data_IF_666902226518
#
_entry.id   IF_666902226518
#
_cell.length_a   1.000
_cell.length_b   1.000
_cell.length_c   1.000
_cell.angle_alpha   90.00
_cell.angle_beta   90.00
_cell.angle_gamma   90.00
#
_symmetry.space_group_name_H-M   'P 1'
#
loop_
_entity.id
_entity.type
_entity.pdbx_description
1 polymer ?
#
# COMPACT_ATOMS: atom_id res chain seq x y z
N UNK A 1 69.25 26.45 -19.24
CA UNK A 1 69.43 25.77 -18.12
C UNK A 1 69.13 26.23 -16.80
N UNK A 2 68.32 25.15 -16.15
CA UNK A 2 68.23 25.42 -14.98
C UNK A 2 67.14 26.15 -14.29
N UNK A 3 65.94 25.27 -14.28
CA UNK A 3 65.07 25.23 -12.59
C UNK A 3 66.18 24.67 -11.30
N UNK A 4 65.60 26.00 -10.08
CA UNK A 4 64.53 25.71 -9.70
C UNK A 4 64.40 26.79 -8.44
N UNK A 5 63.34 26.77 -7.48
CA UNK A 5 62.80 26.75 -6.18
C UNK A 5 63.14 28.05 -5.43
N UNK A 6 62.20 28.59 -4.33
CA UNK A 6 61.64 28.60 -3.34
C UNK A 6 60.87 29.53 -2.89
N UNK A 7 59.90 29.43 -2.63
CA UNK A 7 59.61 29.20 -0.57
C UNK A 7 59.16 30.39 0.02
N UNK A 8 57.99 30.35 0.79
CA UNK A 8 57.91 31.46 2.42
C UNK A 8 56.95 32.47 1.57
N UNK A 9 56.25 33.21 2.37
CA UNK A 9 55.29 32.34 3.57
C UNK A 9 54.45 33.39 4.31
N UNK A 10 53.73 33.00 4.60
CA UNK A 10 52.40 33.03 5.33
C UNK A 10 52.35 34.40 6.41
N UNK A 11 50.76 34.76 7.22
CA UNK A 11 50.13 35.29 8.17
C UNK A 11 49.29 36.53 7.60
N UNK A 12 47.70 36.57 6.95
CA UNK A 12 47.32 35.95 8.78
C UNK A 12 46.13 37.58 9.21
N UNK A 13 44.68 37.67 8.74
CA UNK A 13 43.79 38.80 9.42
C UNK A 13 42.49 37.68 8.56
N UNK A 14 41.69 37.57 8.97
CA UNK A 14 39.97 37.58 9.02
C UNK A 14 39.06 38.42 8.83
N UNK A 15 38.37 38.57 7.95
CA UNK A 15 37.04 39.49 7.86
C UNK A 15 36.21 38.71 7.05
N UNK A 16 34.88 39.07 7.39
CA UNK A 16 33.78 37.60 6.62
C UNK A 16 33.18 38.87 5.31
N UNK A 17 32.68 38.08 4.47
CA UNK A 17 31.28 38.43 4.63
C UNK A 17 30.35 37.17 3.74
N UNK A 18 29.50 36.91 4.53
CA UNK A 18 28.29 36.69 4.51
C UNK A 18 27.99 35.34 3.43
N UNK A 19 28.16 34.66 3.70
CA UNK A 19 27.06 33.06 3.21
C UNK A 19 26.20 33.08 3.34
N UNK A 20 24.96 32.60 2.75
CA UNK A 20 24.01 32.37 2.90
C UNK A 20 23.53 31.09 3.25
N UNK A 21 23.49 30.48 4.83
CA UNK A 21 22.99 29.32 5.21
C UNK A 21 21.24 29.56 5.10
N UNK A 22 21.28 28.37 4.24
CA UNK A 22 19.64 27.90 3.61
C UNK A 22 20.04 25.87 4.17
N UNK A 23 19.83 26.19 5.75
CA UNK A 23 19.12 24.90 5.85
C UNK A 23 17.41 24.29 5.68
N UNK A 24 17.32 23.93 4.63
CA UNK A 24 16.70 23.14 4.09
C UNK A 24 16.46 21.94 4.84
N UNK A 25 15.51 22.13 6.23
CA UNK A 25 15.96 20.49 6.77
C UNK A 25 14.54 19.74 5.78
N UNK A 26 15.10 18.47 5.22
CA UNK A 26 14.47 17.76 4.80
C UNK A 26 13.51 16.94 5.24
N UNK A 27 12.29 17.64 5.34
CA UNK A 27 10.82 16.74 5.72
C UNK A 27 10.26 16.83 4.48
N UNK A 28 10.82 15.51 3.77
CA UNK A 28 10.32 15.45 1.97
C UNK A 28 10.37 14.11 1.75
N UNK A 29 10.78 13.24 2.72
CA UNK A 29 10.46 11.53 2.46
C UNK A 29 9.83 10.95 2.86
N UNK A 30 8.87 11.19 4.21
CA UNK A 30 7.98 10.68 4.80
C UNK A 30 6.83 10.03 4.03
N UNK A 31 6.36 10.34 2.69
CA UNK A 31 4.74 10.39 2.33
C UNK A 31 4.69 9.38 0.85
N UNK A 32 6.15 9.58 -0.19
CA UNK A 32 6.43 8.73 -1.14
C UNK A 32 6.53 6.97 -0.10
N UNK A 33 7.21 7.19 0.58
CA UNK A 33 7.48 5.64 1.19
C UNK A 33 6.28 4.95 1.09
N UNK A 34 4.82 5.31 2.01
CA UNK A 34 4.36 4.65 2.64
C UNK A 34 3.20 3.93 1.59
N UNK A 35 3.18 4.84 -0.23
CA UNK A 35 2.16 4.02 -0.81
C UNK A 35 2.73 3.32 -1.95
N UNK A 36 4.28 2.74 -1.62
CA UNK A 36 4.91 2.08 -2.37
C UNK A 36 4.61 1.15 -1.69
N UNK A 37 4.69 0.64 -0.70
CA UNK A 37 4.34 -0.62 0.45
C UNK A 37 3.24 -1.39 0.58
N UNK A 38 1.83 -0.44 0.04
CA UNK A 38 0.57 -1.16 0.24
C UNK A 38 0.00 -2.61 -0.69
N UNK A 39 0.84 -2.87 -1.42
CA UNK A 39 0.07 -3.84 -2.49
C UNK A 39 0.37 -5.21 -1.91
N UNK A 40 0.54 -5.41 -1.00
CA UNK A 40 1.09 -7.02 -0.48
C UNK A 40 0.55 -7.49 0.84
N UNK A 41 -0.51 -6.99 1.28
CA UNK A 41 -0.96 -7.44 2.21
C UNK A 41 -0.85 -8.22 3.68
N UNK A 42 -1.32 -8.56 4.70
CA UNK A 42 -1.25 -9.39 5.96
C UNK A 42 -0.74 -10.73 5.59
N UNK A 43 0.33 -11.39 5.60
CA UNK A 43 0.22 -12.77 5.74
C UNK A 43 -0.80 -13.87 5.98
N UNK A 44 -1.38 -14.31 5.56
CA UNK A 44 -2.47 -15.46 5.76
C UNK A 44 -2.24 -16.50 6.72
N UNK A 45 -2.46 -16.66 7.58
CA UNK A 45 -2.37 -17.69 8.94
C UNK A 45 -2.75 -19.30 7.47
N UNK A 46 -3.45 -19.41 7.06
CA UNK A 46 -3.81 -20.73 6.32
C UNK A 46 -3.20 -20.56 4.83
N UNK A 47 -2.14 -19.49 4.58
CA UNK A 47 -1.24 -20.17 3.50
C UNK A 47 -0.18 -20.67 3.37
N UNK A 48 0.08 -21.46 2.49
CA UNK A 48 0.80 -22.62 2.39
C UNK A 48 2.23 -22.35 2.84
N UNK A 49 2.82 -21.82 3.78
CA UNK A 49 3.83 -21.41 4.49
C UNK A 49 4.48 -21.95 5.41
N UNK A 50 5.90 -22.65 5.31
CA UNK A 50 6.59 -23.40 6.06
C UNK A 50 6.54 -22.61 7.33
N UNK A 51 6.15 -23.31 9.05
CA UNK A 51 6.09 -22.19 10.05
C UNK A 51 7.20 -21.78 10.72
N UNK A 52 8.48 -22.12 9.94
CA UNK A 52 9.78 -22.07 10.43
C UNK A 52 9.79 -20.75 9.27
N UNK A 53 9.44 -20.72 8.05
CA UNK A 53 9.39 -20.37 7.05
C UNK A 53 8.68 -18.30 7.20
N UNK A 54 7.84 -18.70 8.18
CA UNK A 54 7.24 -17.35 9.02
C UNK A 54 8.26 -16.39 10.04
N UNK A 55 9.21 -17.53 10.85
CA UNK A 55 10.33 -16.88 11.55
C UNK A 55 11.25 -16.10 10.52
N UNK A 56 11.37 -16.28 9.10
CA UNK A 56 12.37 -15.71 8.37
C UNK A 56 11.46 -14.68 7.78
N UNK A 57 10.62 -14.65 7.24
CA UNK A 57 9.62 -13.32 7.00
C UNK A 57 9.54 -12.60 7.90
N UNK A 58 9.47 -12.92 9.15
CA UNK A 58 9.53 -11.60 10.27
C UNK A 58 11.25 -11.14 10.62
N UNK A 59 12.49 -11.75 10.44
CA UNK A 59 13.54 -11.41 9.87
C UNK A 59 13.33 -10.84 9.30
N UNK A 60 12.98 -10.95 8.28
CA UNK A 60 13.44 -9.85 6.74
C UNK A 60 12.30 -8.57 7.11
N UNK A 61 11.65 -8.89 7.69
CA UNK A 61 10.33 -7.60 7.61
C UNK A 61 11.25 -6.70 8.55
N UNK A 62 11.51 -7.26 9.60
CA UNK A 62 12.25 -6.20 10.87
C UNK A 62 13.61 -5.65 9.72
N UNK A 63 14.49 -6.17 9.31
CA UNK A 63 15.58 -5.56 8.35
C UNK A 63 14.89 -4.40 7.61
N UNK A 64 13.63 -4.51 7.30
CA UNK A 64 12.68 -3.98 6.12
C UNK A 64 11.52 -4.00 6.49
N UNK A 65 11.20 -2.81 7.24
CA UNK A 65 9.61 -2.77 7.46
C UNK A 65 8.45 -1.92 6.25
N UNK A 66 9.60 -1.68 5.62
CA UNK A 66 8.96 -0.95 4.23
C UNK A 66 7.93 -2.00 3.10
N UNK A 67 8.58 -3.63 3.42
CA UNK A 67 8.23 -4.53 2.46
C UNK A 67 7.22 -5.29 3.42
N UNK A 68 5.87 -5.78 2.52
CA UNK A 68 4.75 -6.66 2.84
C UNK A 68 4.96 -8.13 3.50
N UNK A 69 4.17 -8.59 4.15
CA UNK A 69 4.87 -10.32 4.65
C UNK A 69 4.52 -10.68 3.64
N UNK A 70 3.38 -10.79 3.15
CA UNK A 70 2.76 -11.66 1.71
C UNK A 70 3.96 -11.92 0.76
N UNK A 71 4.11 -10.40 0.28
CA UNK A 71 5.85 -10.10 -0.54
C UNK A 71 6.92 -10.83 -0.23
N UNK A 72 7.08 -10.04 1.08
CA UNK A 72 8.39 -11.29 1.52
C UNK A 72 8.65 -12.97 1.41
N UNK A 73 7.07 -13.30 1.60
CA UNK A 73 7.06 -14.42 1.51
C UNK A 73 6.69 -15.29 -0.02
N UNK A 74 6.23 -14.72 -1.18
CA UNK A 74 5.97 -14.88 -2.28
C UNK A 74 7.52 -14.71 -2.72
N UNK A 75 8.33 -13.87 -2.84
CA UNK A 75 9.69 -13.35 -3.25
C UNK A 75 10.41 -14.92 -2.69
N UNK A 76 10.32 -15.16 -1.74
CA UNK A 76 11.07 -16.62 -0.68
C UNK A 76 10.59 -17.57 -1.27
N UNK A 77 9.26 -17.98 -1.37
CA UNK A 77 8.95 -19.11 -2.15
C UNK A 77 9.55 -19.35 -3.29
N UNK A 78 9.50 -18.34 -4.76
CA UNK A 78 9.64 -17.93 -5.76
C UNK A 78 11.18 -18.36 -5.94
N UNK A 79 11.83 -17.79 -4.99
CA UNK A 79 13.46 -18.09 -5.12
C UNK A 79 13.94 -19.39 -4.64
N UNK A 80 13.50 -19.96 -3.78
CA UNK A 80 14.31 -21.14 -2.96
C UNK A 80 13.02 -22.04 -2.77
N UNK A 81 11.87 -21.93 -2.49
CA UNK A 81 10.76 -23.06 -2.03
C UNK A 81 11.36 -22.99 -0.60
N UNK A 82 11.41 -22.14 0.01
CA UNK A 82 12.14 -22.01 1.42
C UNK A 82 12.82 -22.94 1.72
N UNK A 83 14.01 -23.04 0.77
CA UNK A 83 15.03 -24.22 1.53
C UNK A 83 15.85 -23.22 1.31
N UNK A 84 16.95 -23.30 2.91
CA UNK A 84 17.95 -22.37 2.99
C UNK A 84 18.82 -22.84 2.67
N UNK A 85 19.40 -24.63 2.13
CA UNK A 85 20.58 -24.76 1.20
C UNK A 85 20.15 -24.44 -0.25
N UNK A 86 19.26 -23.97 -1.07
CA UNK A 86 19.32 -23.52 -2.49
C UNK A 86 19.99 -23.23 -2.41
N UNK A 87 20.79 -23.84 -3.49
CA UNK A 87 22.02 -22.82 -4.66
C UNK A 87 21.63 -23.42 -5.91
N UNK A 88 21.51 -22.46 -6.48
CA UNK A 88 21.80 -22.43 -8.41
C UNK A 88 23.43 -22.06 -9.11
N UNK A 89 23.13 -23.04 -9.85
CA UNK A 89 25.07 -22.48 -10.26
C UNK A 89 24.66 -21.07 -11.25
N UNK A 90 25.04 -20.51 -11.35
CA UNK A 90 25.23 -19.70 -13.11
C UNK A 90 26.03 -19.05 -13.21
N UNK A 91 26.48 -18.33 -14.31
CA UNK A 91 27.59 -17.74 -14.74
C UNK A 91 28.09 -16.51 -13.67
N UNK A 92 27.22 -15.90 -12.73
CA UNK A 92 27.89 -15.20 -11.71
C UNK A 92 28.83 -15.71 -10.60
N UNK A 93 28.64 -16.97 -10.90
CA UNK A 93 29.47 -18.11 -9.55
C UNK A 93 28.38 -18.39 -8.72
N UNK A 94 27.37 -18.19 -8.79
CA UNK A 94 25.43 -18.69 -8.15
C UNK A 94 25.04 -17.91 -7.28
N UNK A 95 24.21 -18.04 -6.69
CA UNK A 95 23.22 -17.92 -5.82
C UNK A 95 22.53 -18.90 -4.84
N UNK A 96 22.92 -18.23 -3.87
CA UNK A 96 22.42 -18.94 -2.43
C UNK A 96 21.31 -18.94 -1.44
N UNK A 97 20.22 -19.63 -0.59
CA UNK A 97 19.54 -19.20 0.40
C UNK A 97 18.31 -18.87 0.19
N UNK A 98 17.61 -18.08 1.08
CA UNK A 98 16.27 -18.22 0.74
C UNK A 98 15.45 -17.06 -0.25
N UNK A 99 16.71 -16.16 -0.34
CA UNK A 99 16.06 -14.96 -1.38
C UNK A 99 17.69 -15.20 -2.99
N UNK A 100 17.95 -16.27 -2.66
CA UNK A 100 18.80 -16.51 -3.70
C UNK A 100 20.39 -15.32 -4.59
N UNK A 101 20.94 -14.78 -2.86
CA UNK A 101 21.66 -13.94 -3.16
C UNK A 101 22.83 -14.28 -3.69
N UNK A 102 23.46 -13.61 -4.66
CA UNK A 102 25.27 -13.99 -5.17
C UNK A 102 25.87 -13.52 -4.52
N UNK A 103 27.65 -13.79 -4.72
CA UNK A 103 28.06 -13.84 -3.54
C UNK A 103 28.69 -12.29 -3.73
N UNK A 104 28.80 -11.54 -4.54
CA UNK A 104 29.32 -9.72 -4.73
C UNK A 104 28.05 -9.31 -3.97
N UNK A 105 26.76 -9.43 -4.32
CA UNK A 105 25.66 -8.92 -3.32
C UNK A 105 25.55 -9.48 -2.04
N UNK A 106 25.90 -10.55 -1.35
CA UNK A 106 26.21 -11.39 0.26
C UNK A 106 26.95 -10.50 0.77
N UNK A 107 28.59 -10.71 -0.06
CA UNK A 107 29.42 -9.87 0.12
C UNK A 107 29.70 -8.65 0.85
N UNK A 108 28.95 -7.61 -0.41
CA UNK A 108 28.63 -6.38 -0.22
C UNK A 108 27.40 -5.89 1.09
N UNK A 109 26.33 -6.68 0.95
CA UNK A 109 25.73 -6.36 2.61
C UNK A 109 26.00 -6.93 3.38
N UNK A 110 26.09 -8.15 3.21
CA UNK A 110 27.10 -8.41 5.26
C UNK A 110 28.39 -8.39 5.52
N UNK A 111 29.41 -7.90 4.74
CA UNK A 111 30.77 -7.53 5.01
C UNK A 111 31.27 -8.61 4.82
N UNK A 112 31.10 -9.91 4.46
CA UNK A 112 32.13 -10.99 4.42
C UNK A 112 31.38 -12.28 3.85
N UNK A 113 32.64 -13.17 3.33
CA UNK A 113 32.16 -13.97 1.81
C UNK A 113 31.02 -15.17 2.71
N UNK A 114 30.40 -15.50 1.64
CA UNK A 114 29.54 -16.84 1.87
C UNK A 114 29.91 -17.86 3.13
N UNK A 115 31.40 -18.03 2.90
CA UNK A 115 32.41 -18.93 3.80
C UNK A 115 32.24 -18.32 5.37
N UNK A 116 31.87 -17.66 5.74
CA UNK A 116 31.90 -16.97 6.94
C UNK A 116 30.99 -17.97 8.11
N UNK A 117 31.35 -18.06 8.47
CA UNK A 117 30.84 -18.91 9.79
C UNK A 117 30.87 -17.84 11.24
N UNK A 118 30.31 -16.88 11.37
CA UNK A 118 30.56 -15.82 12.52
C UNK A 118 30.17 -16.12 14.26
N UNK A 119 29.28 -16.71 13.66
CA UNK A 119 28.51 -17.50 15.05
C UNK A 119 29.26 -18.80 15.74
N UNK A 120 30.57 -19.31 14.92
CA UNK A 120 30.91 -20.80 15.30
C UNK A 120 30.01 -22.14 15.42
N UNK A 121 28.52 -22.24 14.64
CA UNK A 121 28.26 -23.25 14.73
C UNK A 121 27.96 -24.14 13.42
N UNK A 122 29.05 -24.01 12.42
CA UNK A 122 29.75 -25.13 11.73
C UNK A 122 28.27 -24.82 10.51
N UNK A 123 27.69 -23.98 10.03
CA UNK A 123 26.93 -23.84 9.08
C UNK A 123 27.38 -22.31 8.51
N UNK A 124 27.08 -22.35 7.16
CA UNK A 124 28.21 -20.69 6.56
C UNK A 124 26.88 -20.26 7.04
N UNK A 125 27.22 -18.66 7.47
CA UNK A 125 25.94 -17.75 7.92
C UNK A 125 25.01 -17.06 6.31
N UNK A 126 25.32 -17.82 5.10
CA UNK A 126 24.47 -17.44 4.30
C UNK A 126 23.75 -18.91 4.13
N UNK A 127 23.94 -19.84 4.85
CA UNK A 127 23.21 -21.17 4.37
C UNK A 127 22.17 -20.89 5.93
N UNK A 128 22.44 -19.86 6.81
CA UNK A 128 21.58 -19.94 8.15
C UNK A 128 20.89 -19.22 7.75
N UNK A 129 19.45 -19.85 7.83
CA UNK A 129 17.86 -19.10 7.23
C UNK A 129 17.82 -17.88 7.93
N UNK A 130 17.89 -17.26 9.53
CA UNK A 130 17.95 -16.48 10.27
C UNK A 130 19.00 -15.24 9.99
N UNK A 131 20.21 -15.51 9.60
CA UNK A 131 21.17 -14.38 9.00
C UNK A 131 20.56 -14.29 7.86
N UNK A 132 20.67 -15.31 6.64
CA UNK A 132 20.23 -14.76 5.21
C UNK A 132 18.97 -13.96 5.50
N UNK A 133 18.01 -14.12 6.01
CA UNK A 133 16.80 -13.43 6.00
C UNK A 133 16.81 -12.39 6.36
N UNK A 134 17.87 -11.54 7.37
CA UNK A 134 18.12 -10.45 7.64
C UNK A 134 18.76 -9.74 6.63
N UNK A 135 19.99 -10.71 6.53
CA UNK A 135 20.59 -10.07 5.23
C UNK A 135 20.22 -9.55 4.35
N UNK A 136 18.96 -10.21 3.94
CA UNK A 136 18.31 -10.26 2.90
C UNK A 136 17.21 -9.04 2.97
N UNK A 137 17.09 -8.91 3.75
CA UNK A 137 16.31 -7.75 4.06
C UNK A 137 16.69 -6.36 4.26
N UNK A 138 18.19 -6.18 4.85
CA UNK A 138 19.01 -5.28 4.21
C UNK A 138 18.88 -4.54 3.25
N UNK A 139 19.80 -5.75 2.18
CA UNK A 139 19.56 -5.92 0.54
C UNK A 139 18.27 -5.38 0.08
N UNK A 140 17.34 -5.96 0.18
CA UNK A 140 15.64 -5.78 -0.38
C UNK A 140 15.49 -4.13 -0.06
N UNK A 141 16.08 -3.85 1.13
CA UNK A 141 15.44 -2.55 1.68
C UNK A 141 16.33 -1.22 0.88
N UNK A 142 17.61 -1.70 0.58
CA UNK A 142 18.60 -0.55 -0.34
C UNK A 142 17.64 -0.44 -1.88
N UNK A 143 17.53 -1.47 -2.00
CA UNK A 143 16.96 -1.79 -3.32
C UNK A 143 15.43 -0.99 -3.85
N UNK A 144 14.83 -1.14 -2.67
CA UNK A 144 13.82 -0.60 -2.75
C UNK A 144 14.22 0.93 -2.58
N UNK A 145 14.71 1.60 -2.09
CA UNK A 145 15.27 3.03 -1.86
C UNK A 145 15.84 3.45 -3.47
N UNK A 146 16.85 2.77 -3.95
CA UNK A 146 17.35 2.60 -5.33
C UNK A 146 16.20 2.31 -6.46
N UNK A 147 15.33 2.06 -6.50
CA UNK A 147 14.12 2.04 -7.28
C UNK A 147 13.20 3.60 -6.98
N UNK A 148 13.00 3.54 -5.97
CA UNK A 148 12.44 4.56 -5.80
C UNK A 148 12.83 6.11 -6.16
N UNK A 149 14.64 5.94 -6.38
CA UNK A 149 14.78 7.29 -6.54
C UNK A 149 15.24 7.06 -8.02
N UNK A 150 15.34 5.94 -9.05
CA UNK A 150 14.96 5.92 -10.38
C UNK A 150 14.07 6.41 -10.77
N UNK A 151 12.85 6.32 -10.38
CA UNK A 151 11.61 6.42 -10.66
C UNK A 151 11.60 8.34 -10.63
N UNK A 152 11.98 9.00 -9.30
CA UNK A 152 12.37 9.87 -9.12
C UNK A 152 13.04 11.00 -10.66
N UNK A 153 14.04 10.29 -10.52
CA UNK A 153 14.92 11.06 -11.80
C UNK A 153 14.38 10.64 -12.70
N UNK A 154 13.47 9.71 -13.49
CA UNK A 154 13.28 9.30 -14.51
C UNK A 154 11.65 8.87 -15.17
N UNK A 155 10.69 10.22 -14.38
CA UNK A 155 9.66 10.18 -14.10
C UNK A 155 8.55 9.88 -16.11
N UNK A 156 9.66 9.86 -16.63
CA UNK A 156 8.81 9.92 -18.53
C UNK A 156 9.17 7.93 -18.61
N UNK A 157 9.68 7.67 -17.98
CA UNK A 157 10.15 5.81 -18.41
C UNK A 157 9.12 5.01 -18.55
N UNK A 158 8.61 4.01 -19.37
CA UNK A 158 7.99 3.32 -18.96
C UNK A 158 7.51 2.00 -17.91
N UNK A 159 9.05 2.40 -17.34
CA UNK A 159 8.96 1.47 -15.95
C UNK A 159 8.49 2.36 -14.69
N UNK A 160 8.62 3.67 -15.05
CA UNK A 160 7.40 4.52 -13.87
C UNK A 160 6.66 4.54 -13.88
N UNK A 161 5.69 3.70 -14.70
CA UNK A 161 4.19 4.10 -14.13
C UNK A 161 3.95 2.60 -13.39
N UNK A 162 4.80 1.49 -13.53
CA UNK A 162 4.55 0.08 -12.65
C UNK A 162 4.64 0.57 -11.22
N UNK A 163 3.91 -0.51 -10.22
CA UNK A 163 3.81 -0.46 -9.20
C UNK A 163 5.22 -1.12 -8.46
N UNK A 164 6.01 -0.50 -7.45
CA UNK A 164 7.00 -0.21 -7.17
C UNK A 164 7.77 -1.82 -6.71
N UNK A 165 6.97 -2.44 -6.16
CA UNK A 165 7.16 -4.25 -5.83
C UNK A 165 7.60 -4.90 -7.36
N UNK A 166 7.22 -4.62 -8.08
CA UNK A 166 7.28 -5.01 -9.70
C UNK A 166 8.55 -4.97 -9.79
N UNK A 167 8.62 -3.09 -9.61
CA UNK A 167 9.85 -2.23 -9.90
C UNK A 167 11.06 -3.09 -8.97
N UNK A 168 10.82 -3.51 -7.66
CA UNK A 168 11.84 -4.09 -6.95
C UNK A 168 12.12 -5.64 -7.61
N UNK A 169 11.11 -6.21 -8.01
CA UNK A 169 11.51 -7.68 -8.79
C UNK A 169 12.38 -7.35 -10.06
N UNK A 170 12.02 -6.80 -10.72
CA UNK A 170 12.82 -6.16 -12.09
C UNK A 170 14.16 -6.08 -11.41
N UNK A 171 14.51 -5.27 -10.47
CA UNK A 171 15.53 -4.69 -9.85
C UNK A 171 16.39 -5.36 -9.55
N UNK A 172 15.83 -6.73 -8.53
CA UNK A 172 16.61 -7.81 -8.01
C UNK A 172 16.99 -9.08 -8.88
N UNK A 173 15.71 -9.19 -10.24
CA UNK A 173 16.34 -10.41 -11.18
C UNK A 173 16.88 -9.87 -11.84
N UNK A 174 16.83 -8.77 -12.49
CA UNK A 174 17.53 -8.34 -13.80
C UNK A 174 18.51 -7.26 -13.62
N UNK A 175 18.53 -6.91 -12.20
CA UNK A 175 19.04 -5.13 -11.87
C UNK A 175 18.86 -3.89 -12.25
N UNK A 176 18.57 -2.80 -11.47
CA UNK A 176 18.40 -1.35 -11.74
C UNK A 176 18.30 -0.84 -13.11
N UNK A 177 19.25 -1.08 -13.79
CA UNK A 177 19.68 -1.18 -14.97
C UNK A 177 18.22 -1.08 -16.20
N UNK A 178 17.72 -2.22 -15.67
CA UNK A 178 16.61 -2.92 -16.48
C UNK A 178 15.30 -2.02 -16.74
N UNK A 179 15.32 -1.53 -15.75
CA UNK A 179 13.93 -0.48 -15.68
C UNK A 179 14.32 0.45 -16.87
N UNK A 180 15.38 0.85 -17.30
CA UNK A 180 15.51 1.97 -18.20
C UNK A 180 15.02 0.89 -19.94
N UNK A 181 14.72 -0.02 -19.97
CA UNK A 181 14.56 -0.90 -21.00
C UNK A 181 13.32 -1.49 -20.74
N UNK A 182 12.58 -1.11 -19.84
CA UNK A 182 11.04 -1.79 -19.99
C UNK A 182 9.97 -1.34 -20.81
N UNK A 183 9.09 -1.95 -21.90
CA UNK A 183 8.77 -3.44 -21.27
C UNK A 183 9.49 -4.47 -21.89
N UNK A 184 11.28 -4.36 -22.81
CA UNK A 184 11.72 -5.13 -22.83
C UNK A 184 12.48 -5.90 -21.62
N UNK A 185 12.26 -6.63 -20.67
CA UNK A 185 12.80 -7.09 -19.57
C UNK A 185 12.82 -8.69 -20.07
N UNK A 186 14.01 -9.58 -19.58
CA UNK A 186 13.49 -11.15 -19.92
C UNK A 186 12.06 -11.75 -19.38
N UNK A 187 11.89 -12.92 -20.21
CA UNK A 187 10.79 -13.40 -20.44
C UNK A 187 10.88 -14.16 -18.33
N UNK A 188 12.19 -14.51 -18.24
CA UNK A 188 12.26 -15.17 -16.98
C UNK A 188 11.89 -13.93 -15.98
N UNK A 189 12.10 -12.41 -16.20
CA UNK A 189 12.34 -11.91 -14.82
C UNK A 189 10.36 -11.81 -15.04
N UNK A 190 9.55 -11.58 -15.91
CA UNK A 190 7.92 -11.24 -16.55
C UNK A 190 7.54 -12.56 -15.50
N UNK A 191 7.86 -13.44 -15.70
CA UNK A 191 7.13 -14.70 -15.00
C UNK A 191 7.63 -14.62 -13.81
N UNK A 192 8.88 -14.24 -13.01
CA UNK A 192 8.79 -13.63 -11.73
C UNK A 192 8.16 -13.04 -10.66
N UNK A 193 8.03 -11.83 -11.63
CA UNK A 193 6.68 -10.84 -11.43
C UNK A 193 5.09 -11.71 -11.13
N UNK A 194 4.63 -12.14 -12.38
CA UNK A 194 3.79 -12.95 -12.22
C UNK A 194 3.42 -14.03 -11.08
N UNK A 195 4.52 -14.55 -10.99
CA UNK A 195 4.69 -15.46 -10.13
C UNK A 195 4.34 -14.86 -8.07
N UNK A 196 5.38 -13.98 -8.31
CA UNK A 196 4.95 -13.27 -6.90
C UNK A 196 3.64 -12.85 -6.65
N UNK A 197 2.88 -12.11 -7.78
CA UNK A 197 1.85 -11.38 -7.50
C UNK A 197 0.69 -12.37 -7.41
N UNK A 198 0.42 -13.54 -8.07
CA UNK A 198 -0.34 -14.41 -8.02
C UNK A 198 -0.16 -15.24 -6.20
N UNK A 199 1.48 -15.10 -6.04
CA UNK A 199 1.14 -15.62 -4.36
C UNK A 199 0.86 -15.01 -3.32
N UNK A 200 1.46 -13.60 -3.78
CA UNK A 200 0.41 -12.17 -2.52
C UNK A 200 -0.92 -12.18 -2.93
N UNK A 201 -1.67 -12.64 -4.25
CA UNK A 201 -3.21 -12.69 -3.88
C UNK A 201 -3.43 -13.57 -3.32
N UNK A 202 -2.72 -15.19 -3.79
CA UNK A 202 -3.17 -16.36 -2.89
C UNK A 202 -2.73 -16.78 -1.40
N UNK A 203 -1.80 -15.88 -0.86
CA UNK A 203 -1.11 -16.08 0.34
C UNK A 203 -1.42 -14.91 1.23
N UNK A 204 -1.97 -13.52 0.73
CA UNK A 204 -2.52 -12.63 1.64
C UNK A 204 -3.99 -13.07 2.19
N UNK A 205 -4.19 -12.95 3.88
CA UNK A 205 -4.92 -12.69 4.05
C UNK A 205 -5.98 -11.45 4.66
N UNK A 206 -7.04 -11.37 5.06
CA UNK A 206 -7.66 -10.35 5.74
C UNK A 206 -7.41 -11.15 6.42
N UNK A 207 -7.46 -10.52 8.14
CA UNK A 207 -7.57 -11.77 9.19
C UNK A 207 -8.28 -12.26 9.60
N UNK A 208 -8.69 -13.38 9.97
CA UNK A 208 -10.13 -14.32 9.86
C UNK A 208 -9.92 -15.06 11.68
N UNK A 209 -11.53 -14.64 12.51
CA UNK A 209 -11.81 -15.02 13.17
C UNK A 209 -12.99 -16.02 13.14
N UNK A 210 -12.73 -17.15 13.81
CA UNK A 210 -13.77 -18.30 13.45
C UNK A 210 -15.47 -18.46 13.78
N UNK A 211 -16.38 -18.74 13.02
CA UNK A 211 -17.68 -19.52 13.41
C UNK A 211 -18.39 -19.63 12.02
N UNK A 212 -19.41 -20.69 11.75
CA UNK A 212 -19.70 -21.27 10.88
C UNK A 212 -20.69 -21.08 9.93
N UNK A 213 -20.87 -21.96 8.83
CA UNK A 213 -21.80 -21.58 7.34
C UNK A 213 -23.05 -22.67 7.37
N UNK A 214 -23.74 -22.61 6.78
CA UNK A 214 -24.06 -22.98 5.19
C UNK A 214 -24.96 -21.98 4.27
N UNK A 215 -24.91 -22.39 2.93
CA UNK A 215 -25.23 -21.88 1.47
C UNK A 215 -27.02 -21.63 0.84
N UNK A 216 -26.58 -21.11 0.03
CA UNK A 216 -27.58 -22.02 -1.54
C UNK A 216 -27.54 -20.30 -2.43
N UNK A 217 -26.82 -20.34 -3.56
CA UNK A 217 -27.31 -20.03 -5.14
C UNK A 217 -28.72 -19.52 -5.58
N UNK A 218 -28.84 -19.14 -6.85
CA UNK A 218 -28.13 -18.94 -7.94
C UNK A 218 -29.32 -17.77 -8.88
N UNK A 219 -28.48 -17.53 -9.89
CA UNK A 219 -28.92 -16.72 -11.90
C UNK A 219 -29.97 -15.92 -12.77
N UNK A 220 -30.46 -14.78 -13.08
CA UNK A 220 -30.53 -14.62 -14.43
C UNK A 220 -31.50 -13.00 -14.55
N UNK A 221 -30.81 -12.21 -14.42
CA UNK A 221 -30.08 -11.62 -15.88
C UNK A 221 -30.99 -11.35 -17.17
N UNK A 222 -30.16 -10.09 -18.10
CA UNK A 222 -29.98 -9.83 -18.84
C UNK A 222 -29.79 -8.50 -19.39
N UNK A 223 -28.35 -8.40 -19.82
CA UNK A 223 -27.55 -6.67 -19.90
C UNK A 223 -27.41 -6.09 -21.13
N UNK A 224 -26.31 -5.26 -21.22
CA UNK A 224 -25.80 -5.23 -22.13
C UNK A 224 -24.76 -3.75 -22.36
N UNK A 225 -23.30 -3.62 -22.22
CA UNK A 225 -22.11 -4.38 -22.01
C UNK A 225 -20.85 -3.47 -21.21
N UNK A 226 -19.55 -3.61 -20.62
CA UNK A 226 -18.65 -3.69 -20.05
C UNK A 226 -17.75 -4.61 -20.21
N UNK A 227 -16.14 -4.53 -20.32
CA UNK A 227 -15.29 -5.09 -21.45
C UNK A 227 -14.99 -6.39 -19.72
N UNK A 228 -15.18 -7.79 -20.53
CA UNK A 228 -14.97 -8.83 -20.12
C UNK A 228 -13.43 -9.13 -19.61
N UNK A 229 -13.32 -9.18 -18.10
CA UNK A 229 -12.39 -10.75 -17.86
C UNK A 229 -12.96 -11.11 -16.61
N UNK A 230 -12.89 -12.36 -16.52
CA UNK A 230 -13.30 -12.72 -15.52
C UNK A 230 -12.87 -13.47 -14.23
N UNK A 231 -13.39 -12.50 -12.79
CA UNK A 231 -13.63 -13.56 -11.67
C UNK A 231 -14.62 -13.43 -11.17
N UNK A 232 -15.05 -14.73 -10.87
CA UNK A 232 -16.34 -15.18 -9.68
C UNK A 232 -16.79 -14.39 -8.72
N UNK A 233 -18.03 -13.73 -8.58
CA UNK A 233 -18.50 -13.23 -7.22
C UNK A 233 -18.87 -13.85 -6.90
N UNK A 234 -17.87 -15.04 -5.24
CA UNK A 234 -18.41 -15.44 -4.47
C UNK A 234 -19.84 -14.98 -3.91
N UNK A 235 -20.57 -16.06 -3.54
CA UNK A 235 -21.92 -15.49 -2.13
C UNK A 235 -21.06 -15.21 -1.78
N UNK A 236 -22.23 -14.21 -0.33
CA UNK A 236 -22.26 -13.97 0.65
C UNK A 236 -21.41 -14.85 1.61
N UNK A 237 -20.35 -14.36 2.22
CA UNK A 237 -19.71 -15.18 3.25
C UNK A 237 -19.32 -14.28 4.53
N UNK A 238 -19.53 -14.40 5.64
CA UNK A 238 -19.26 -13.49 7.05
C UNK A 238 -17.65 -12.95 6.34
N UNK A 239 -17.44 -11.79 5.74
CA UNK A 239 -16.36 -11.26 5.86
C UNK A 239 -15.69 -10.88 6.92
N UNK A 240 -14.32 -11.64 7.13
CA UNK A 240 -13.22 -11.16 7.79
C UNK A 240 -12.14 -9.47 8.01
N UNK A 241 -13.22 -8.70 8.69
CA UNK A 241 -12.63 -7.90 9.43
C UNK A 241 -12.77 -7.71 10.78
N UNK A 242 -11.75 -8.48 11.58
CA UNK A 242 -11.22 -8.10 12.84
C UNK A 242 -10.05 -7.14 13.19
N UNK A 243 -10.55 -6.02 14.26
CA UNK A 243 -9.35 -5.14 14.39
C UNK A 243 -9.39 -3.68 13.69
N UNK A 244 -10.03 -3.25 13.09
CA UNK A 244 -10.34 -1.91 12.51
C UNK A 244 -11.07 -0.92 13.55
N UNK A 245 -10.96 -0.93 15.04
CA UNK A 245 -11.09 0.00 16.04
C UNK A 245 -12.59 -0.30 16.52
N UNK A 246 -13.05 -1.27 17.55
CA UNK A 246 -14.51 -0.84 18.02
C UNK A 246 -15.08 0.17 19.22
N UNK A 247 -13.68 0.91 19.42
CA UNK A 247 -14.01 1.59 20.93
C UNK A 247 -14.33 2.67 21.02
N UNK A 248 -14.21 3.22 18.89
CA UNK A 248 -14.86 4.83 19.16
C UNK A 248 -16.34 5.73 19.22
N UNK A 249 -17.25 4.32 19.42
CA UNK A 249 -18.81 4.56 19.39
C UNK A 249 -19.16 3.36 18.00
N UNK A 250 -20.35 3.27 18.18
CA UNK A 250 -20.63 2.47 16.83
C UNK A 250 -21.65 3.55 15.70
N UNK A 251 -20.98 3.49 14.39
CA UNK A 251 -21.73 3.97 13.32
C UNK A 251 -22.91 3.92 13.48
N UNK A 252 -24.26 4.55 13.06
CA UNK A 252 -25.66 4.37 12.63
C UNK A 252 -25.64 3.91 11.12
N UNK A 253 -25.43 2.52 10.42
CA UNK A 253 -26.12 2.37 9.38
C UNK A 253 -27.53 2.46 9.51
N UNK A 254 -28.02 3.81 8.41
CA UNK A 254 -29.38 3.91 8.28
C UNK A 254 -30.39 2.68 7.60
N UNK A 255 -30.98 2.38 7.94
CA UNK A 255 -32.00 1.11 6.94
C UNK A 255 -31.98 1.26 5.65
N UNK A 256 -31.83 0.28 5.12
CA UNK A 256 -31.91 0.71 3.61
C UNK A 256 -30.40 1.04 2.68
N UNK A 257 -29.70 0.83 3.52
CA UNK A 257 -28.01 1.32 3.03
C UNK A 257 -27.68 -0.05 2.48
N UNK A 258 -27.14 0.13 1.66
CA UNK A 258 -27.07 -1.22 0.26
C UNK A 258 -25.92 -2.22 0.93
N UNK A 259 -24.51 -1.60 1.42
CA UNK A 259 -23.10 -2.10 2.41
C UNK A 259 -23.71 -1.72 3.84
N UNK A 260 -23.17 -2.70 4.63
CA UNK A 260 -22.60 -2.71 5.97
C UNK A 260 -21.17 -1.89 5.81
N UNK A 261 -21.07 -1.95 7.25
CA UNK A 261 -19.50 -0.86 7.85
C UNK A 261 -18.68 -1.58 7.38
N UNK A 262 -19.07 -3.50 7.11
CA UNK A 262 -17.46 -4.06 6.98
C UNK A 262 -17.56 -4.16 5.60
N UNK A 263 -18.47 -3.88 4.52
CA UNK A 263 -18.11 -4.01 3.32
C UNK A 263 -17.95 -2.67 2.48
N UNK A 264 -18.55 -1.87 3.18
CA UNK A 264 -18.25 -0.37 2.70
C UNK A 264 -16.65 -0.20 3.04
N UNK A 265 -15.88 -0.66 4.14
CA UNK A 265 -14.74 -0.26 4.04
C UNK A 265 -13.96 -0.81 3.59
N UNK A 266 -14.43 -2.91 3.11
CA UNK A 266 -13.61 -3.03 2.06
C UNK A 266 -13.84 -2.72 0.39
N UNK A 267 -14.70 -1.90 0.32
CA UNK A 267 -15.33 -1.49 -0.81
C UNK A 267 -14.42 -0.11 -1.05
N UNK A 268 -14.19 0.89 -0.04
CA UNK A 268 -13.42 1.86 0.11
C UNK A 268 -12.03 1.76 -0.20
N UNK A 269 -11.40 0.67 0.61
CA UNK A 269 -10.01 0.02 0.34
C UNK A 269 -9.86 -0.22 -0.78
N UNK A 270 -10.61 -1.05 -1.77
CA UNK A 270 -10.32 -1.42 -3.06
C UNK A 270 -10.70 -0.30 -3.96
N UNK A 271 -11.02 0.79 -3.59
CA UNK A 271 -10.73 1.74 -4.69
C UNK A 271 -9.38 2.54 -4.38
N UNK A 272 -8.23 2.25 -3.04
CA UNK A 272 -7.64 2.87 -3.03
C UNK A 272 -6.32 2.21 -4.18
N UNK A 273 -5.54 3.44 -4.59
CA UNK A 273 -4.45 3.34 -5.69
C UNK A 273 -5.17 3.44 -6.99
N UNK A 274 -6.52 3.62 -7.29
CA UNK A 274 -6.97 4.22 -8.58
C UNK A 274 -6.16 5.33 -9.14
N UNK A 275 -5.64 5.77 -9.86
CA UNK A 275 -4.97 6.57 -10.73
C UNK A 275 -6.30 7.96 -11.08
N UNK A 276 -7.32 7.49 -11.51
CA UNK A 276 -8.14 8.39 -12.21
C UNK A 276 -9.28 8.24 -11.91
N UNK A 277 -10.35 9.21 -12.52
CA UNK A 277 -12.22 9.57 -12.35
C UNK A 277 -12.47 9.20 -11.07
N UNK A 278 -11.89 10.08 -10.47
CA UNK A 278 -12.18 10.17 -8.80
C UNK A 278 -12.08 11.74 -8.97
N UNK A 279 -11.63 12.90 -9.94
CA UNK A 279 -11.41 14.21 -9.63
C UNK A 279 -12.95 14.77 -8.91
N UNK A 280 -12.72 15.37 -7.90
CA UNK A 280 -13.51 16.19 -8.02
C UNK A 280 -14.85 15.16 -7.27
N UNK A 281 -14.65 14.07 -7.02
CA UNK A 281 -16.01 12.93 -6.68
C UNK A 281 -16.04 12.42 -5.31
N UNK A 282 -15.25 13.41 -4.56
CA UNK A 282 -15.17 12.74 -2.82
C UNK A 282 -16.84 12.21 -1.98
N UNK A 283 -17.42 12.46 -2.45
CA UNK A 283 -19.02 12.40 -1.76
C UNK A 283 -19.27 11.08 -2.83
N UNK A 284 -19.21 11.10 -4.13
CA UNK A 284 -19.51 9.76 -4.42
C UNK A 284 -18.69 8.87 -4.12
N UNK A 285 -17.19 9.19 -3.78
CA UNK A 285 -16.42 8.10 -3.47
C UNK A 285 -16.80 7.59 -2.32
N UNK A 286 -17.06 8.44 -1.08
CA UNK A 286 -17.63 8.14 0.30
C UNK A 286 -19.10 7.17 0.04
N UNK A 287 -20.26 7.69 -0.40
CA UNK A 287 -20.89 6.91 -0.55
C UNK A 287 -21.11 5.51 -1.80
N UNK A 288 -19.68 5.45 -2.70
CA UNK A 288 -19.64 4.22 -3.27
C UNK A 288 -19.50 3.33 -2.55
N UNK A 289 -18.21 3.52 -1.02
CA UNK A 289 -18.07 2.62 -0.24
C UNK A 289 -19.78 1.66 0.54
N UNK A 290 -20.49 2.69 0.77
CA UNK A 290 -22.07 2.22 0.81
C UNK A 290 -22.48 1.65 -0.50
N UNK A 291 -22.64 1.35 -1.56
CA UNK A 291 -23.02 0.79 -2.42
C UNK A 291 -23.87 1.79 -3.34
N UNK A 292 -23.48 2.77 -3.15
CA UNK A 292 -24.28 4.16 -4.28
C UNK A 292 -23.57 4.33 -5.23
N UNK A 293 -24.55 4.40 -6.74
CA UNK A 293 -24.18 5.22 -8.14
C UNK A 293 -23.33 6.59 -7.17
N UNK A 294 -24.00 7.59 -6.77
CA UNK A 294 -23.59 8.68 -6.22
C UNK A 294 -24.49 9.09 -5.08
N UNK A 295 -23.76 10.26 -4.39
CA UNK A 295 -23.93 10.83 -3.37
C UNK A 295 -25.41 11.04 -2.77
N UNK A 296 -26.04 11.36 -3.95
CA UNK A 296 -27.33 12.52 -4.19
C UNK A 296 -27.09 13.27 -3.42
N UNK A 297 -26.02 14.02 -2.64
CA UNK A 297 -25.36 15.75 -2.55
C UNK A 297 -24.62 16.29 -3.42
N UNK A 298 -25.12 17.25 -3.64
CA UNK A 298 -24.12 18.25 -4.69
C UNK A 298 -22.64 18.58 -4.80
N UNK A 299 -22.50 18.63 -3.18
CA UNK A 299 -21.31 18.80 -2.51
C UNK A 299 -20.89 17.99 -1.27
N UNK A 300 -20.17 17.79 -0.50
CA UNK A 300 -19.50 17.63 0.64
C UNK A 300 -19.76 18.39 1.70
N UNK A 301 -20.01 19.46 1.43
CA UNK A 301 -20.69 21.01 2.34
C UNK A 301 -21.82 20.80 2.36
N UNK A 302 -22.74 20.33 1.04
CA UNK A 302 -23.85 20.10 1.54
C UNK A 302 -24.55 19.20 2.13
N UNK A 303 -23.52 17.82 2.07
CA UNK A 303 -23.99 16.48 2.61
C UNK A 303 -24.09 16.98 4.15
N UNK A 304 -22.66 17.61 4.52
CA UNK A 304 -22.36 18.12 6.30
C UNK A 304 -23.94 19.00 6.65
N UNK A 305 -24.12 19.50 5.94
CA UNK A 305 -25.02 20.45 6.43
C UNK A 305 -26.52 19.70 6.79
N UNK A 306 -26.78 19.00 5.36
CA UNK A 306 -27.94 17.73 5.60
C UNK A 306 -27.77 16.52 7.18
N UNK A 307 -26.45 16.21 7.35
CA UNK A 307 -26.04 15.95 8.33
C UNK A 307 -26.11 16.04 9.89
N UNK A 308 -25.81 17.59 9.58
CA UNK A 308 -26.02 18.17 10.97
C UNK A 308 -27.54 18.62 11.33
N UNK A 309 -28.70 19.08 9.82
CA UNK A 309 -30.16 19.15 10.16
C UNK A 309 -31.03 17.47 10.40
N UNK A 310 -30.58 16.75 9.99
CA UNK A 310 -31.21 15.24 10.58
C UNK A 310 -30.35 14.46 11.77
N UNK A 311 -29.75 15.21 12.08
CA UNK A 311 -28.91 14.74 13.51
C UNK A 311 -28.19 13.90 13.65
N UNK A 312 -27.42 13.36 12.14
CA UNK A 312 -26.57 12.24 12.02
C UNK A 312 -25.63 12.96 12.21
N UNK A 313 -25.09 14.30 12.40
CA UNK A 313 -23.69 14.92 12.67
C UNK A 313 -22.81 14.60 14.22
N UNK A 314 -22.17 14.84 14.29
CA UNK A 314 -21.12 14.69 15.21
C UNK A 314 -20.01 15.80 15.19
N UNK A 315 -20.52 17.28 15.58
CA UNK A 315 -19.97 17.99 15.35
C UNK A 315 -18.73 18.36 16.01
N UNK A 316 -17.38 18.51 15.69
CA UNK A 316 -15.79 18.86 16.17
C UNK A 316 -15.00 17.49 16.73
N UNK A 317 -16.28 16.17 16.94
CA UNK A 317 -15.53 14.94 17.40
C UNK A 317 -14.68 14.78 16.77
N UNK A 318 -13.56 14.19 17.07
CA UNK A 318 -12.30 13.85 16.40
C UNK A 318 -12.28 12.38 16.92
N UNK A 319 -12.79 11.48 17.43
CA UNK A 319 -12.92 10.05 17.37
C UNK A 319 -14.00 9.43 17.12
N UNK A 320 -13.43 9.18 15.19
CA UNK A 320 -15.12 8.77 14.89
C UNK A 320 -15.00 7.21 14.26
N UNK A 321 -16.29 6.84 14.23
CA UNK A 321 -16.29 5.34 14.77
C UNK A 321 -15.84 4.79 12.57
N UNK A 322 -15.47 3.41 12.79
CA UNK A 322 -15.07 2.52 11.68
C UNK A 322 -16.42 3.04 10.83
N UNK A 323 -16.00 3.70 9.45
CA UNK A 323 -16.74 3.36 8.46
C UNK A 323 -18.07 4.78 8.56
N UNK A 324 -17.70 5.66 9.52
CA UNK A 324 -18.09 6.89 9.56
C UNK A 324 -17.29 7.92 8.14
N UNK A 325 -18.91 8.42 8.00
CA UNK A 325 -18.03 9.91 7.46
C UNK A 325 -17.50 10.75 8.22
N UNK A 326 -16.50 11.40 7.42
CA UNK A 326 -15.71 12.79 8.05
C UNK A 326 -15.29 13.96 7.17
N UNK A 327 -15.46 14.44 7.36
CA UNK A 327 -15.69 16.22 7.07
C UNK A 327 -15.33 17.46 7.21
N UNK A 328 -14.34 18.01 6.06
CA UNK A 328 -13.90 19.25 6.15
C UNK A 328 -14.62 20.35 5.74
N UNK A 329 -13.97 21.77 6.28
CA UNK A 329 -14.30 22.58 5.40
C UNK A 329 -13.09 23.09 4.74
N UNK A 330 -12.59 22.79 3.46
CA UNK A 330 -11.78 23.27 2.39
C UNK A 330 -11.29 24.81 2.32
N UNK A 331 -12.24 25.67 2.62
CA UNK A 331 -12.26 27.00 2.22
C UNK A 331 -13.03 27.02 0.83
N UNK A 332 -13.32 25.99 0.04
CA UNK A 332 -13.81 26.20 -1.52
C UNK A 332 -15.07 25.33 -0.96
N UNK A 333 -15.75 26.19 -1.90
CA UNK A 333 -17.46 25.92 -2.09
C UNK A 333 -17.90 24.17 -2.10
N UNK A 334 -17.15 23.35 -2.63
CA UNK A 334 -17.15 21.80 -2.15
C UNK A 334 -17.37 21.32 -0.66
N UNK A 335 -16.25 21.92 -0.04
CA UNK A 335 -15.93 20.76 1.08
C UNK A 335 -14.46 19.67 0.70
N UNK A 336 -15.08 18.86 1.80
CA UNK A 336 -14.14 17.38 1.31
C UNK A 336 -14.85 16.00 2.23
N UNK A 337 -14.90 15.25 2.04
CA UNK A 337 -15.07 13.93 2.93
C UNK A 337 -14.73 12.65 2.22
N UNK A 338 -14.60 11.70 3.82
CA UNK A 338 -13.83 10.50 3.67
C UNK A 338 -14.84 9.35 4.52
N UNK A 339 -14.39 8.25 3.93
CA UNK A 339 -14.46 6.69 4.86
C UNK A 339 -13.36 6.79 5.65
N UNK A 340 -13.93 6.98 7.20
CA UNK A 340 -13.24 5.89 8.07
C UNK A 340 -12.94 4.30 7.72
N UNK A 341 -11.82 4.16 7.21
CA UNK A 341 -11.67 2.86 6.79
C UNK A 341 -10.88 2.08 8.30
N UNK A 342 -10.16 2.77 8.66
CA UNK A 342 -9.23 2.57 10.38
C UNK A 342 -9.68 3.31 11.28
N UNK A 343 -10.56 3.04 12.07
CA UNK A 343 -10.53 3.96 13.50
C UNK A 343 -9.81 3.75 14.85
N UNK A 344 -9.15 4.24 15.28
CA UNK A 344 -8.43 4.66 16.84
C UNK A 344 -9.19 3.65 17.92
N UNK A 345 -8.78 3.05 18.42
CA UNK A 345 -9.74 2.53 19.71
C UNK A 345 -8.89 3.79 20.81
N UNK A 346 -7.91 4.69 21.15
CA UNK A 346 -7.36 6.18 21.56
C UNK A 346 -7.74 6.97 21.53
N UNK A 347 -8.63 7.28 19.87
CA UNK A 347 -9.03 8.67 19.14
C UNK A 347 -7.84 9.48 18.55
N UNK A 348 -6.53 8.62 18.53
CA UNK A 348 -5.58 9.10 18.11
C UNK A 348 -5.67 8.92 16.55
N UNK A 349 -5.45 10.39 16.51
CA UNK A 349 -5.63 10.97 14.61
C UNK A 349 -4.71 10.57 13.84
N UNK A 350 -3.39 9.88 14.12
CA UNK A 350 -2.61 9.51 13.80
C UNK A 350 -3.05 8.04 13.48
N UNK A 351 -3.46 7.27 13.89
CA UNK A 351 -3.91 5.71 14.20
C UNK A 351 -5.44 5.47 13.19
N UNK A 352 -6.24 6.94 13.04
CA UNK A 352 -7.14 6.86 12.36
C UNK A 352 -6.95 6.85 11.10
N UNK A 353 -7.06 6.02 9.70
CA UNK A 353 -7.37 5.94 8.43
C UNK A 353 -8.28 5.98 7.52
N UNK A 354 -8.22 6.81 6.96
CA UNK A 354 -9.25 7.14 5.92
C UNK A 354 -9.22 7.53 4.23
N UNK A 355 -9.89 7.44 3.47
CA UNK A 355 -9.65 7.03 1.89
C UNK A 355 -9.93 8.90 1.26
N UNK A 356 -9.10 9.37 0.40
CA UNK A 356 -9.38 10.55 -0.14
C UNK A 356 -9.15 10.64 -1.20
N UNK A 357 -9.77 11.34 -2.22
CA UNK A 357 -9.68 11.54 -3.78
C UNK A 357 -8.65 12.91 -3.96
N UNK A 358 -8.15 12.69 -5.07
CA UNK A 358 -7.26 13.93 -5.39
C UNK A 358 -6.62 14.32 -4.74
N UNK A 359 -5.95 13.98 -3.22
CA UNK A 359 -5.35 14.82 -2.36
C UNK A 359 -3.60 14.97 -2.90
N UNK A 360 -3.06 14.24 -3.63
CA UNK A 360 -2.27 13.75 -4.16
C UNK A 360 -1.64 14.00 -5.42
N UNK A 361 -3.22 14.50 -6.38
CA UNK A 361 -3.30 14.28 -7.75
C UNK A 361 -1.63 15.52 -8.57
N UNK A 362 -1.31 16.37 -7.82
CA UNK A 362 -0.71 17.68 -8.43
C UNK A 362 0.87 17.24 -8.18
N UNK A 363 0.91 15.88 -7.17
CA UNK A 363 2.43 15.34 -6.98
C UNK A 363 2.61 14.05 -7.34
N UNK A 364 1.42 13.41 -8.17
CA UNK A 364 1.66 11.92 -8.68
C UNK A 364 1.17 11.95 -10.20
N UNK A 365 0.90 13.03 -10.66
CA UNK A 365 0.40 13.19 -12.04
C UNK A 365 -1.35 12.49 -12.13
N UNK A 366 -1.58 11.84 -10.95
CA UNK A 366 -3.22 11.37 -11.48
C UNK A 366 -4.02 12.30 -11.52
N UNK A 367 -5.16 11.94 -12.04
CA UNK A 367 -6.46 12.91 -12.46
C UNK A 367 -7.80 12.31 -11.75
N UNK A 368 -7.64 12.54 -10.47
CA UNK A 368 -8.93 11.48 -9.73
C UNK A 368 -8.22 10.49 -8.80
N UNK A 369 -7.23 10.55 -8.50
CA UNK A 369 -6.68 9.18 -7.56
C UNK A 369 -7.21 9.16 -6.73
N UNK A 370 -7.18 7.94 -5.89
CA UNK A 370 -7.76 7.59 -4.81
C UNK A 370 -6.35 7.15 -3.64
N UNK A 371 -6.26 7.86 -2.29
CA UNK A 371 -5.30 7.45 -1.55
C UNK A 371 -5.73 7.42 -0.26
N UNK A 372 -4.88 6.80 0.58
CA UNK A 372 -5.09 5.84 2.15
C UNK A 372 -3.91 7.29 2.78
N UNK A 373 -4.74 7.45 3.73
CA UNK A 373 -4.07 8.76 4.91
C UNK A 373 -4.20 8.38 6.24
N UNK A 374 -3.48 9.00 7.54
CA UNK A 374 -4.00 8.95 8.65
C UNK A 374 -5.37 10.91 8.63
N UNK A 375 -5.93 10.42 9.50
CA UNK A 375 -6.68 11.41 9.93
C UNK A 375 -6.04 12.98 10.04
N UNK A 376 -4.78 12.97 11.16
CA UNK A 376 -4.16 13.65 11.17
C UNK A 376 -3.35 14.73 10.10
N UNK A 377 -3.27 13.54 9.32
CA UNK A 377 -2.77 14.01 7.84
C UNK A 377 -3.15 14.75 6.93
N UNK A 378 -4.66 14.29 6.82
CA UNK A 378 -5.97 15.16 6.02
C UNK A 378 -6.29 16.54 7.26
N UNK A 379 -6.44 16.22 8.24
CA UNK A 379 -6.86 17.61 9.10
C UNK A 379 -5.50 19.24 8.98
N UNK A 380 -4.57 18.39 9.09
CA UNK A 380 -3.28 19.42 8.87
C UNK A 380 -3.51 19.56 7.55
N UNK A 381 -4.23 19.18 6.13
CA UNK A 381 -4.05 19.95 4.74
C UNK A 381 -4.78 21.15 5.01
N UNK A 382 -6.13 21.03 5.79
CA UNK A 382 -6.99 21.51 5.68
C UNK A 382 -7.28 22.57 7.32
N UNK A 383 -6.14 22.59 7.94
CA UNK A 383 -6.67 23.41 9.56
C UNK A 383 -6.22 25.07 8.80
N UNK A 384 -5.74 25.58 7.97
CA UNK A 384 -5.89 27.18 7.30
C UNK A 384 -7.15 27.31 6.68
N UNK A 385 -8.12 26.75 6.49
CA UNK A 385 -8.83 27.00 5.77
C UNK A 385 -10.58 26.71 5.89
N UNK A 386 -11.14 26.02 7.11
CA UNK A 386 -12.16 25.90 8.01
C UNK A 386 -11.67 24.75 8.97
N UNK A 387 -10.74 24.11 8.11
CA UNK A 387 -10.43 22.89 9.27
C UNK A 387 -11.56 21.55 9.16
N UNK A 388 -11.51 20.82 9.98
CA UNK A 388 -12.12 19.54 10.50
C UNK A 388 -13.66 20.07 11.08
N UNK A 389 -14.46 19.20 10.10
CA UNK A 389 -16.43 19.95 10.79
C UNK A 389 -16.63 18.79 11.99
N UNK A 390 -16.11 17.15 11.61
CA UNK A 390 -16.97 16.52 12.81
C UNK A 390 -17.01 15.40 11.99
N UNK A 391 -17.93 14.16 11.61
CA UNK A 391 -17.97 13.28 11.37
C UNK A 391 -19.88 12.58 12.02
N UNK A 392 -20.04 12.20 10.25
CA UNK A 392 -21.52 11.66 10.52
C UNK A 392 -21.63 9.77 10.03
N UNK A 393 -22.93 9.57 10.98
CA UNK A 393 -23.55 8.43 10.01
C UNK A 393 -23.30 8.23 8.68
N UNK A 394 -23.17 7.04 8.02
CA UNK A 394 -22.84 7.05 6.52
C UNK A 394 -24.37 6.99 6.10
N UNK A 395 -24.90 7.83 5.60
CA UNK A 395 -26.32 8.85 5.09
C UNK A 395 -25.73 8.96 3.70
N UNK A 396 -26.31 7.80 2.56
CA UNK A 396 -26.17 8.71 1.02
C UNK A 396 -27.68 9.03 0.55
N UNK A 397 -27.61 9.86 -0.43
CA UNK A 397 -29.31 10.34 -0.67
C UNK A 397 -29.21 9.72 -2.08
N UNK A 398 -28.25 9.35 -2.74
CA UNK A 398 -27.90 9.18 -4.12
C UNK A 398 -28.70 7.63 -4.56
N UNK A 399 -28.36 6.51 -5.63
CA UNK A 399 -29.24 5.61 -5.70
C UNK A 399 -28.44 5.09 -6.11
N UNK A 400 -28.47 3.58 -5.35
CA UNK A 400 -28.03 2.19 -4.50
C UNK A 400 -27.51 1.52 -5.70
N UNK A 401 -26.37 0.99 -6.27
CA UNK A 401 -25.99 -0.11 -7.46
C UNK A 401 -26.81 -0.81 -7.47
N UNK A 402 -26.88 -1.35 -8.54
CA UNK A 402 -27.76 -2.95 -8.52
C UNK A 402 -27.08 -3.72 -7.43
N UNK A 403 -27.87 -4.78 -6.94
CA UNK A 403 -27.69 -5.88 -6.84
C UNK A 403 -27.86 -6.64 -7.54
N UNK A 404 -26.96 -7.35 -7.93
CA UNK A 404 -27.04 -8.75 -8.68
C UNK A 404 -27.40 -9.58 -8.43
N UNK A 405 -28.97 -10.01 -9.08
CA UNK A 405 -29.88 -11.03 -8.17
C UNK A 405 -29.93 -12.21 -9.34
N UNK A 406 -29.71 -13.59 -8.76
CA UNK A 406 -30.81 -14.61 -9.19
C UNK A 406 -31.60 -14.91 -10.27
N UNK A 407 -31.38 -16.31 -10.35
CA UNK A 407 -31.94 -17.82 -10.84
C UNK A 407 -32.98 -18.14 -10.25
N UNK A 408 -34.33 -18.19 -11.83
CA UNK A 408 -34.46 -19.44 -12.68
C UNK A 408 -34.41 -18.90 -13.52
N UNK A 409 -34.73 -19.58 -14.61
CA UNK A 409 -34.90 -21.16 -15.37
C UNK A 409 -34.92 -21.43 -16.57
N UNK A 410 -34.32 -22.36 -17.15
CA UNK A 410 -34.23 -22.45 -18.42
C UNK A 410 -35.32 -24.57 -18.16
N UNK A 411 -36.49 -24.03 -17.67
CA UNK A 411 -37.45 -25.54 -18.24
C UNK A 411 -38.47 -25.70 -19.12
N UNK A 412 -38.02 -26.03 -20.51
CA UNK A 412 -38.86 -26.39 -21.53
C UNK A 412 -40.34 -25.64 -21.43
N UNK A 413 -40.88 -24.96 -23.11
CA UNK A 413 -41.06 -25.75 -24.20
C UNK A 413 -40.82 -24.95 -25.37
#
# INVERSE_FOLDING_TARGET
MIRPLLALGGLGAAAFPALAIVTALSVGASTAACIDTSAGGVLAADAPVPAVARVWVAETKTACPDLPEAWIVAVMAQESGFNPDAHANDDNGGTWGLFQLDASVWAGTYGHPWSADLNGNGVWDVRDPDIHSRVAGTYLCDRLSGVRAIRAAHPDWASSALPVLDRLIIAHNAGESRLATYPDIPEVTRRFIQSVDDHVQAWSSVPVLDGPDPALASDGSTNAPVPATTYPLRQAGTGCLPGLGTNAGAVAVPPGTPHDVATAVTTAMSLVGVTSGWDGLCDRLACRAYGYANSGFVSARTHWAAMLADGHAHPGDRCPPLGSFVFWDTGRIYGHVSVVVQASSSCDPDQTLITSNGVFDAATGNHGGVYLLSFARMDGMYTRTGGYLGWSDPVCAGTPLPNDATSSSFAGR
#
